data_IF_461850132694
#
_entry.id   IF_461850132694
#
_cell.length_a   1.000
_cell.length_b   1.000
_cell.length_c   1.000
_cell.angle_alpha   90.00
_cell.angle_beta   90.00
_cell.angle_gamma   90.00
#
_symmetry.space_group_name_H-M   'P 1'
#
loop_
_entity.id
_entity.type
_entity.pdbx_description
1 polymer ?
#
# COMPACT_ATOMS: atom_id res chain seq x y z
N UNK A 1 -22.60 7.10 -1.77
CA UNK A 1 -21.59 6.40 -2.21
C UNK A 1 -22.37 6.32 -3.90
N UNK A 2 -21.32 6.37 -4.67
CA UNK A 2 -22.05 6.83 -6.05
C UNK A 2 -22.37 5.23 -6.91
N UNK A 3 -22.84 5.07 -7.89
CA UNK A 3 -22.68 3.77 -8.74
C UNK A 3 -21.41 3.85 -8.96
N UNK A 4 -20.80 4.65 -9.49
CA UNK A 4 -19.19 4.11 -10.77
C UNK A 4 -18.51 4.14 -9.01
N UNK A 5 -18.51 4.07 -8.43
CA UNK A 5 -17.63 4.06 -6.69
C UNK A 5 -17.71 2.46 -6.08
N UNK A 6 -19.01 2.25 -6.22
CA UNK A 6 -19.71 0.56 -5.88
C UNK A 6 -18.86 -0.29 -6.68
N UNK A 7 -19.28 0.18 -8.52
CA UNK A 7 -17.98 -0.54 -9.25
C UNK A 7 -16.75 -1.14 -9.01
N UNK A 8 -16.18 0.15 -8.84
CA UNK A 8 -14.98 0.75 -8.61
C UNK A 8 -14.62 -0.54 -7.26
N UNK A 9 -15.08 -0.32 -6.04
CA UNK A 9 -14.78 -1.33 -4.72
C UNK A 9 -15.49 -2.98 -5.35
N UNK A 10 -16.01 -3.07 -6.23
CA UNK A 10 -16.20 -4.85 -7.22
C UNK A 10 -15.28 -4.91 -8.08
N UNK A 11 -14.74 -3.84 -8.52
CA UNK A 11 -13.47 -4.41 -9.44
C UNK A 11 -12.54 -4.50 -8.50
N UNK A 12 -11.54 -3.60 -7.40
CA UNK A 12 -10.85 -4.15 -6.80
C UNK A 12 -11.42 -5.37 -5.82
N UNK A 13 -12.08 -5.49 -4.98
CA UNK A 13 -12.59 -7.32 -4.72
C UNK A 13 -12.34 -8.38 -5.52
N UNK A 14 -12.79 -8.50 -6.80
CA UNK A 14 -11.67 -9.29 -7.73
C UNK A 14 -10.80 -9.36 -8.08
N UNK A 15 -10.45 -8.00 -8.48
CA UNK A 15 -9.34 -8.07 -8.80
C UNK A 15 -8.04 -8.22 -7.90
N UNK A 16 -8.13 -7.61 -6.63
CA UNK A 16 -6.86 -7.90 -5.90
C UNK A 16 -6.97 -9.15 -5.29
N UNK A 17 -8.28 -9.90 -5.23
CA UNK A 17 -8.36 -11.85 -5.08
C UNK A 17 -7.64 -12.45 -6.15
N UNK A 18 -7.85 -12.03 -7.31
CA UNK A 18 -6.90 -12.55 -8.88
C UNK A 18 -5.68 -12.60 -8.98
N UNK A 19 -4.64 -11.02 -8.24
CA UNK A 19 -3.63 -10.40 -7.99
C UNK A 19 -2.75 -11.66 -7.17
N UNK A 20 -3.65 -11.38 -6.24
CA UNK A 20 -3.03 -12.33 -4.65
C UNK A 20 -2.80 -13.70 -5.20
N UNK A 21 -4.12 -14.03 -6.20
CA UNK A 21 -4.12 -16.19 -6.45
C UNK A 21 -2.98 -15.84 -7.68
N UNK A 22 -2.58 -14.76 -8.37
CA UNK A 22 -1.50 -14.94 -9.53
C UNK A 22 -0.04 -14.76 -8.76
N UNK A 23 0.04 -14.18 -7.62
CA UNK A 23 1.12 -13.94 -6.82
C UNK A 23 1.19 -15.25 -6.07
N UNK A 24 0.54 -16.23 -5.38
CA UNK A 24 0.67 -17.55 -5.21
C UNK A 24 1.27 -18.17 -5.92
N UNK A 25 0.67 -18.56 -7.30
CA UNK A 25 0.99 -19.11 -8.44
C UNK A 25 2.46 -18.91 -8.93
N UNK A 26 2.69 -17.33 -8.73
CA UNK A 26 4.25 -16.88 -9.20
C UNK A 26 5.16 -17.75 -8.01
N UNK A 27 4.62 -17.45 -6.91
CA UNK A 27 5.72 -18.26 -5.83
C UNK A 27 6.37 -20.03 -5.97
N UNK A 28 4.88 -20.60 -6.45
CA UNK A 28 5.26 -21.77 -6.72
C UNK A 28 6.07 -22.24 -8.03
N UNK A 29 6.20 -21.41 -9.07
CA UNK A 29 6.80 -21.53 -10.44
C UNK A 29 8.49 -21.81 -9.77
N UNK A 30 9.18 -23.75 -9.78
CA UNK A 30 10.17 -24.07 -9.95
C UNK A 30 11.57 -23.02 -10.81
N UNK A 31 12.42 -22.40 -10.31
CA UNK A 31 13.49 -21.72 -10.93
C UNK A 31 14.46 -22.66 -11.67
N UNK A 32 14.13 -23.96 -11.06
CA UNK A 32 15.47 -25.15 -11.80
C UNK A 32 15.89 -25.08 -12.88
N UNK A 33 15.12 -24.55 -14.49
CA UNK A 33 15.09 -24.50 -15.64
C UNK A 33 15.13 -23.24 -15.98
N UNK A 34 16.02 -22.93 -16.63
CA UNK A 34 15.77 -21.64 -17.49
C UNK A 34 14.44 -21.49 -18.16
N UNK A 35 13.50 -22.35 -18.84
CA UNK A 35 12.62 -22.00 -19.72
C UNK A 35 11.67 -21.40 -18.34
N UNK A 36 11.42 -22.43 -17.04
CA UNK A 36 10.80 -21.74 -15.92
C UNK A 36 10.97 -20.71 -15.25
N UNK A 37 12.41 -20.04 -15.76
CA UNK A 37 12.71 -18.76 -14.98
C UNK A 37 12.36 -17.78 -15.73
N UNK A 38 12.66 -18.15 -17.17
CA UNK A 38 11.96 -17.23 -17.72
C UNK A 38 10.44 -16.95 -18.05
N UNK A 39 9.89 -18.37 -17.54
CA UNK A 39 8.39 -18.02 -17.03
C UNK A 39 8.16 -16.99 -15.94
N UNK A 40 8.39 -17.65 -14.66
CA UNK A 40 8.61 -16.61 -13.70
C UNK A 40 8.66 -15.30 -13.53
N UNK A 41 10.08 -14.86 -14.32
CA UNK A 41 9.74 -13.21 -15.06
C UNK A 41 8.84 -12.77 -15.58
N UNK A 42 8.33 -13.85 -16.64
CA UNK A 42 7.02 -13.37 -17.52
C UNK A 42 5.62 -13.14 -16.76
N UNK A 43 5.36 -14.03 -15.97
CA UNK A 43 4.28 -13.98 -14.71
C UNK A 43 4.90 -12.64 -13.55
N UNK A 44 5.76 -12.82 -13.42
CA UNK A 44 6.15 -11.29 -12.57
C UNK A 44 5.96 -9.56 -12.85
N UNK A 45 6.64 -9.75 -14.25
CA UNK A 45 5.96 -8.45 -15.10
C UNK A 45 4.80 -8.05 -15.36
N UNK A 46 3.79 -9.36 -15.60
CA UNK A 46 2.73 -8.99 -15.79
C UNK A 46 1.58 -8.60 -14.45
N UNK A 47 2.53 -9.40 -13.49
CA UNK A 47 1.62 -9.00 -11.85
C UNK A 47 2.02 -7.64 -11.73
N UNK A 48 2.71 -6.97 -11.91
CA UNK A 48 3.23 -5.72 -11.59
C UNK A 48 2.77 -4.96 -12.75
N UNK A 49 2.50 -4.96 -13.85
CA UNK A 49 1.79 -3.92 -14.39
C UNK A 49 0.42 -4.23 -14.19
N UNK A 50 -0.32 -5.23 -14.06
CA UNK A 50 -1.76 -5.53 -13.72
C UNK A 50 -1.69 -4.66 -12.35
N UNK A 51 -0.67 -5.04 -11.51
CA UNK A 51 -0.57 -4.17 -10.37
C UNK A 51 -0.59 -2.68 -9.97
N UNK A 52 0.06 -1.99 -11.20
CA UNK A 52 0.61 -0.74 -11.36
C UNK A 52 -0.77 -0.03 -12.00
N UNK A 53 -1.41 -0.97 -12.81
CA UNK A 53 -2.84 -0.74 -14.38
C UNK A 53 -4.08 -0.42 -12.88
N UNK A 54 -3.83 -1.09 -12.15
CA UNK A 54 -5.60 -1.05 -11.66
C UNK A 54 -5.62 0.08 -9.97
N UNK A 55 -4.19 -0.06 -9.63
CA UNK A 55 -3.72 1.14 -8.85
C UNK A 55 -3.83 2.22 -9.17
N UNK A 56 -3.11 2.64 -10.26
CA UNK A 56 -3.36 3.81 -11.17
C UNK A 56 -4.10 3.90 -11.48
N UNK A 57 -5.37 3.26 -12.06
CA UNK A 57 -6.45 3.56 -12.43
C UNK A 57 -7.16 4.21 -11.10
N UNK A 58 -6.98 3.38 -9.71
CA UNK A 58 -7.84 4.11 -8.86
C UNK A 58 -7.87 5.73 -8.53
N UNK A 59 -6.00 5.77 -8.59
CA UNK A 59 -5.80 7.80 -8.20
C UNK A 59 -6.08 8.56 -9.33
N UNK A 60 -6.08 7.64 -10.65
CA UNK A 60 -6.75 9.01 -11.86
C UNK A 60 -8.45 8.72 -11.50
N UNK A 61 -8.81 7.90 -11.14
CA UNK A 61 -10.60 7.81 -10.92
C UNK A 61 -10.57 9.03 -9.90
N UNK A 62 -9.95 9.13 -8.86
CA UNK A 62 -10.17 9.84 -7.66
C UNK A 62 -9.68 11.36 -8.07
N UNK A 63 -8.58 11.64 -8.82
CA UNK A 63 -8.26 12.67 -8.76
C UNK A 63 -8.81 13.32 -10.06
N UNK A 64 -9.81 12.38 -10.87
CA UNK A 64 -10.87 13.30 -11.50
C UNK A 64 -11.63 14.34 -11.29
N UNK A 65 -11.92 15.46 -12.27
CA UNK A 65 -13.14 16.22 -11.82
C UNK A 65 -14.44 15.41 -11.94
N UNK A 66 -14.21 14.52 -13.06
CA UNK A 66 -15.43 13.61 -13.53
C UNK A 66 -15.19 12.37 -13.10
N UNK A 67 -15.88 11.80 -12.20
CA UNK A 67 -15.77 10.33 -12.05
C UNK A 67 -16.24 9.47 -12.94
N UNK A 68 -14.74 9.29 -13.88
CA UNK A 68 -15.23 8.24 -14.98
C UNK A 68 -14.94 7.32 -15.12
N UNK A 69 -14.82 6.04 -14.99
CA UNK A 69 -13.94 4.93 -14.71
C UNK A 69 -13.52 4.25 -15.85
N UNK A 70 -14.34 4.20 -17.05
CA UNK A 70 -13.60 3.83 -18.17
C UNK A 70 -11.77 4.73 -18.52
N UNK A 71 -12.70 5.97 -18.43
CA UNK A 71 -11.23 7.14 -19.15
C UNK A 71 -9.90 7.12 -17.99
N UNK A 72 -10.49 6.59 -16.49
CA UNK A 72 -9.58 6.41 -15.33
C UNK A 72 -8.80 5.65 -16.03
N UNK A 73 -9.00 4.00 -16.22
CA UNK A 73 -8.56 2.70 -16.94
C UNK A 73 -7.75 3.43 -18.12
N UNK A 74 -8.24 3.90 -18.58
CA UNK A 74 -7.45 4.20 -20.13
C UNK A 74 -6.15 5.46 -19.48
N UNK A 75 -6.38 6.27 -18.67
CA UNK A 75 -5.69 6.95 -18.02
C UNK A 75 -4.10 6.34 -17.53
N UNK A 76 -4.69 5.66 -16.83
CA UNK A 76 -3.43 4.82 -15.86
C UNK A 76 -2.67 3.26 -17.05
N UNK A 77 -3.51 3.02 -18.01
CA UNK A 77 -2.98 2.18 -19.08
C UNK A 77 -2.03 3.18 -19.99
N UNK A 78 -2.28 4.32 -20.45
CA UNK A 78 -1.26 5.11 -20.42
C UNK A 78 -0.28 5.93 -20.49
N UNK A 79 -1.05 6.17 -18.93
CA UNK A 79 0.65 6.43 -17.85
C UNK A 79 1.00 5.44 -17.23
N UNK A 80 1.45 3.77 -18.09
CA UNK A 80 1.34 2.43 -16.85
C UNK A 80 2.74 2.75 -17.00
N UNK A 81 3.87 3.10 -17.91
CA UNK A 81 5.42 3.38 -17.82
C UNK A 81 5.70 4.30 -16.62
N UNK A 82 5.19 5.13 -16.70
CA UNK A 82 5.86 6.58 -15.54
C UNK A 82 5.23 5.90 -14.75
N UNK A 83 4.38 4.74 -14.21
CA UNK A 83 3.52 4.28 -12.83
C UNK A 83 5.02 3.56 -12.57
N UNK A 84 5.20 2.68 -13.64
CA UNK A 84 6.36 1.24 -13.45
C UNK A 84 7.54 2.31 -13.00
N UNK A 85 7.91 3.50 -13.37
CA UNK A 85 8.86 4.09 -13.21
C UNK A 85 9.01 4.47 -11.66
N UNK A 86 7.89 4.79 -11.13
CA UNK A 86 7.66 5.63 -9.77
C UNK A 86 8.02 4.12 -8.72
N UNK A 87 6.97 3.22 -9.16
CA UNK A 87 7.45 2.06 -8.47
C UNK A 87 8.76 1.34 -8.27
N UNK A 88 9.80 1.63 -9.49
CA UNK A 88 11.17 1.02 -9.38
C UNK A 88 11.53 2.17 -8.16
N UNK A 89 11.22 3.48 -8.02
CA UNK A 89 12.04 4.61 -7.10
C UNK A 89 11.55 3.76 -6.36
N UNK A 90 10.61 3.51 -5.58
CA UNK A 90 10.03 3.23 -4.00
C UNK A 90 10.57 2.30 -3.78
N UNK A 91 10.81 1.50 -4.89
CA UNK A 91 11.34 -0.59 -4.32
C UNK A 91 12.95 0.00 -3.96
N UNK A 92 13.32 0.85 -4.57
CA UNK A 92 14.90 1.49 -4.62
C UNK A 92 14.80 2.38 -3.08
N UNK A 93 14.30 2.55 -2.83
CA UNK A 93 13.40 3.50 -1.55
C UNK A 93 13.61 1.96 0.21
N UNK A 94 12.87 1.36 -0.34
CA UNK A 94 12.62 0.56 0.29
C UNK A 94 13.69 -0.73 0.49
N UNK A 95 14.93 -0.57 -0.33
CA UNK A 95 15.87 -1.71 -0.69
C UNK A 95 17.06 -0.77 0.13
N UNK A 96 16.70 0.42 0.23
CA UNK A 96 17.90 1.31 1.13
C UNK A 96 17.62 0.94 2.25
N UNK A 97 16.22 1.36 2.55
CA UNK A 97 15.98 1.25 4.50
C UNK A 97 16.01 -0.16 4.61
N UNK A 98 15.88 -1.43 3.94
CA UNK A 98 16.13 -2.56 4.30
C UNK A 98 17.71 -2.88 4.97
N UNK A 99 18.61 -2.06 3.75
CA UNK A 99 20.19 -2.08 4.36
C UNK A 99 20.73 -0.81 5.27
N UNK A 100 19.86 -0.33 5.73
CA UNK A 100 19.75 0.43 7.05
C UNK A 100 19.49 -0.15 8.32
N UNK A 101 18.72 -1.14 8.38
CA UNK A 101 17.88 -2.07 8.74
C UNK A 101 18.75 -3.00 9.16
N UNK A 102 19.42 -3.90 8.58
CA UNK A 102 20.71 -4.59 8.50
C UNK A 102 21.80 -4.25 9.19
N UNK A 103 22.02 -2.66 9.21
CA UNK A 103 23.46 -1.86 9.77
C UNK A 103 23.01 -1.31 11.12
N UNK A 104 21.78 -1.34 11.40
CA UNK A 104 21.28 -0.84 13.08
C UNK A 104 21.70 -1.47 13.82
N UNK A 105 22.54 -2.65 13.76
CA UNK A 105 22.80 -3.21 14.96
C UNK A 105 23.87 -2.66 15.84
N UNK A 106 25.39 -2.67 14.77
CA UNK A 106 26.17 -2.21 15.33
C UNK A 106 26.13 -0.97 16.21
N UNK A 107 25.33 0.31 15.82
CA UNK A 107 25.01 1.61 16.43
C UNK A 107 23.79 1.40 17.66
N UNK A 108 23.30 0.59 17.81
CA UNK A 108 22.48 -0.66 18.90
C UNK A 108 23.67 -0.43 20.10
N UNK A 109 24.06 -1.62 19.81
CA UNK A 109 25.57 -1.74 20.52
C UNK A 109 26.34 -0.69 21.55
N UNK A 110 26.57 0.40 20.34
CA UNK A 110 27.61 1.52 20.45
C UNK A 110 26.43 2.81 21.59
N UNK A 111 25.40 2.99 20.91
CA UNK A 111 24.20 3.66 21.81
C UNK A 111 24.25 3.28 23.06
N UNK A 112 23.99 1.61 23.43
CA UNK A 112 23.59 0.90 24.93
C UNK A 112 24.76 1.17 25.65
N UNK A 113 26.22 0.31 25.15
CA UNK A 113 27.53 1.05 26.04
C UNK A 113 27.36 2.65 26.80
N UNK A 114 27.32 3.58 25.63
CA UNK A 114 27.44 4.84 26.21
C UNK A 114 26.18 5.32 27.15
N UNK A 115 25.02 4.82 27.13
CA UNK A 115 23.88 4.71 27.92
C UNK A 115 24.10 4.02 28.79
N UNK A 116 24.78 3.15 29.41
CA UNK A 116 24.91 2.32 30.57
C UNK A 116 26.19 2.99 31.05
N UNK A 117 27.20 3.87 30.38
CA UNK A 117 28.43 4.23 31.27
C UNK A 117 27.15 6.21 31.53
N UNK A 118 27.09 6.74 30.43
CA UNK A 118 26.03 7.92 31.27
C UNK A 118 25.34 7.77 32.04
N UNK A 119 24.48 6.45 32.56
CA UNK A 119 23.28 6.44 33.57
C UNK A 119 24.02 5.61 34.54
N UNK A 120 25.46 5.12 34.66
CA UNK A 120 25.53 4.29 35.39
C UNK A 120 24.31 3.11 35.99
N UNK A 121 23.80 2.81 34.77
CA UNK A 121 23.02 1.43 34.95
C UNK A 121 22.77 0.69 33.37
N UNK A 122 22.89 -0.22 34.18
CA UNK A 122 22.86 -1.56 32.75
C UNK A 122 21.91 -1.20 32.06
N UNK A 123 22.16 -0.90 30.46
CA UNK A 123 21.33 -0.62 29.48
C UNK A 123 21.12 -1.61 28.29
N UNK A 124 20.45 -2.65 28.36
CA UNK A 124 20.29 -3.94 27.52
C UNK A 124 20.48 -3.72 25.78
N UNK A 125 21.29 -4.02 25.33
CA UNK A 125 21.73 -3.46 24.00
C UNK A 125 20.10 -3.84 22.80
N UNK A 126 19.85 -4.77 23.30
CA UNK A 126 18.41 -5.81 22.67
C UNK A 126 17.22 -4.48 22.75
N UNK A 127 17.21 -3.76 23.94
CA UNK A 127 16.03 -2.55 24.06
C UNK A 127 16.40 -1.27 23.16
N UNK A 128 17.61 -1.34 22.93
CA UNK A 128 17.94 0.09 21.65
C UNK A 128 17.60 -0.99 20.49
N UNK A 129 18.12 -1.94 20.13
CA UNK A 129 18.09 -2.60 19.18
C UNK A 129 16.18 -2.72 18.65
N UNK A 130 15.42 -2.81 19.76
CA UNK A 130 14.39 -2.86 19.47
C UNK A 130 13.20 -1.66 18.90
N UNK A 131 13.76 -0.41 19.52
CA UNK A 131 13.66 1.20 19.56
C UNK A 131 14.31 1.34 18.28
N UNK A 132 15.30 0.91 17.32
CA UNK A 132 15.84 1.09 15.87
C UNK A 132 14.57 0.31 14.98
N UNK A 133 14.74 -1.17 15.30
CA UNK A 133 13.21 -1.91 14.27
C UNK A 133 12.01 -1.66 14.89
N UNK A 134 11.46 -0.83 15.48
CA UNK A 134 10.31 -0.50 15.58
C UNK A 134 10.46 1.22 15.06
N UNK A 135 11.25 1.51 14.73
CA UNK A 135 11.34 2.90 14.00
C UNK A 135 11.63 3.03 12.50
N UNK A 136 12.39 2.00 12.26
CA UNK A 136 12.40 1.29 10.76
C UNK A 136 11.41 0.81 10.33
N UNK A 137 9.97 -0.01 11.56
CA UNK A 137 8.70 -0.64 10.96
C UNK A 137 7.62 0.48 10.67
N UNK A 138 8.32 2.01 11.80
CA UNK A 138 6.96 3.10 11.06
C UNK A 138 7.28 3.80 9.91
N UNK A 139 8.53 3.93 9.81
CA UNK A 139 9.06 4.74 8.58
C UNK A 139 9.01 3.66 7.05
N UNK A 140 9.38 2.75 7.47
CA UNK A 140 8.76 1.63 6.46
C UNK A 140 7.46 1.46 5.82
N UNK A 141 6.26 1.95 7.01
CA UNK A 141 5.17 1.27 6.52
C UNK A 141 4.17 2.19 6.70
N UNK A 142 4.56 3.63 7.51
CA UNK A 142 3.52 4.77 7.84
C UNK A 142 4.33 5.51 6.85
N UNK A 143 5.64 6.41 7.09
CA UNK A 143 5.89 7.41 6.82
C UNK A 143 6.63 7.35 5.28
N UNK A 144 7.24 6.56 4.53
CA UNK A 144 7.44 6.20 3.50
C UNK A 144 6.35 5.55 2.61
N UNK A 145 5.31 5.60 2.99
CA UNK A 145 3.59 5.32 1.71
C UNK A 145 3.21 6.87 1.95
N UNK A 146 2.85 7.57 3.12
CA UNK A 146 2.40 8.77 3.36
C UNK A 146 2.94 9.45 2.66
N UNK A 147 3.76 9.70 2.79
CA UNK A 147 5.11 10.55 1.76
C UNK A 147 4.97 10.38 0.05
N UNK A 148 5.08 9.00 -0.01
CA UNK A 148 4.56 8.90 -1.44
C UNK A 148 3.88 8.47 -2.09
N UNK A 149 2.94 8.40 -1.71
CA UNK A 149 1.13 7.83 -2.57
C UNK A 149 0.88 9.15 -3.10
N UNK A 150 0.72 10.26 -2.47
CA UNK A 150 0.67 11.71 -2.61
C UNK A 150 1.53 11.74 -4.37
N UNK A 151 2.73 11.36 -4.40
CA UNK A 151 3.11 11.73 -5.59
C UNK A 151 3.28 10.23 -6.31
N UNK A 152 2.92 9.31 -6.04
CA UNK A 152 2.06 8.12 -7.31
C UNK A 152 0.95 8.72 -7.96
N UNK A 153 -0.11 8.90 -6.50
CA UNK A 153 -1.32 9.55 -7.40
C UNK A 153 -0.94 10.55 -8.35
N UNK A 154 -0.24 11.15 -8.49
CA UNK A 154 0.25 12.53 -9.29
C UNK A 154 0.69 11.56 -10.51
N UNK A 155 1.67 10.60 -10.32
CA UNK A 155 2.27 9.92 -11.78
C UNK A 155 1.22 9.51 -12.03
N UNK A 156 0.45 8.91 -11.76
CA UNK A 156 -1.05 7.81 -12.10
C UNK A 156 -1.78 9.21 -13.33
N UNK A 157 -1.96 9.89 -12.46
CA UNK A 157 -2.77 10.89 -13.21
C UNK A 157 -2.29 11.92 -14.32
N UNK A 158 -0.81 11.97 -14.24
CA UNK A 158 0.04 13.22 -14.82
C UNK A 158 1.10 12.21 -16.09
N UNK A 159 0.82 11.49 -15.56
CA UNK A 159 2.40 10.70 -16.12
C UNK A 159 3.84 11.09 -16.27
N UNK A 160 4.63 11.11 -16.97
CA UNK A 160 6.29 11.80 -16.26
C UNK A 160 5.97 12.71 -16.03
N UNK A 161 5.23 13.93 -16.37
CA UNK A 161 4.57 15.47 -15.53
C UNK A 161 4.66 15.32 -14.20
N UNK A 162 4.20 14.27 -13.54
CA UNK A 162 4.19 13.64 -12.31
C UNK A 162 4.90 13.66 -11.48
N UNK A 163 6.15 12.73 -12.23
CA UNK A 163 7.32 12.59 -11.35
C UNK A 163 8.33 14.20 -10.87
N UNK A 164 7.40 15.45 -11.37
CA UNK A 164 8.06 16.97 -11.05
C UNK A 164 7.40 17.72 -9.71
N UNK A 165 5.92 16.76 -9.60
CA UNK A 165 4.81 17.35 -8.91
C UNK A 165 5.45 17.52 -7.47
N UNK A 166 5.56 18.45 -6.79
CA UNK A 166 5.64 19.33 -5.58
C UNK A 166 4.34 18.34 -4.25
N UNK A 167 5.04 17.74 -3.29
CA UNK A 167 4.19 17.29 -2.69
C UNK A 167 3.78 17.80 -1.37
N UNK A 168 2.62 18.40 -2.16
CA UNK A 168 1.46 19.77 -1.02
C UNK A 168 0.31 19.05 -1.13
N UNK A 169 -0.21 18.36 0.34
CA UNK A 169 -1.25 18.25 0.65
C UNK A 169 -2.02 18.84 1.78
N UNK A 170 -3.08 19.04 2.09
CA UNK A 170 -3.55 19.54 3.29
C UNK A 170 -2.90 18.90 4.90
N UNK A 171 -3.38 19.65 5.51
CA UNK A 171 -2.77 19.00 7.23
C UNK A 171 -3.64 18.21 7.52
N UNK A 172 -5.09 17.65 6.83
CA UNK A 172 -6.15 16.97 7.30
C UNK A 172 -5.71 15.40 6.53
N UNK A 173 -4.71 15.89 5.55
CA UNK A 173 -4.09 14.13 4.75
C UNK A 173 -2.94 13.55 5.59
N UNK A 174 -2.23 14.83 6.19
CA UNK A 174 -0.68 14.15 7.37
C UNK A 174 -1.22 13.93 8.70
N UNK A 175 -2.44 14.38 9.05
CA UNK A 175 -2.59 13.18 10.16
C UNK A 175 -3.61 12.15 9.96
N UNK A 176 -4.66 11.63 8.85
CA UNK A 176 -5.41 10.99 8.41
C UNK A 176 -5.07 9.94 7.71
N UNK A 177 -4.25 10.40 6.95
CA UNK A 177 -3.69 9.04 6.44
C UNK A 177 -2.62 7.91 6.98
N UNK A 178 -1.60 8.30 8.26
CA UNK A 178 -0.88 7.77 9.10
C UNK A 178 -1.68 6.96 9.82
N UNK A 179 -2.99 7.24 10.37
CA UNK A 179 -3.78 6.65 11.32
C UNK A 179 -4.33 5.48 10.60
N UNK A 180 -5.09 6.36 9.57
CA UNK A 180 -5.42 5.44 8.69
C UNK A 180 -4.44 3.76 8.31
N UNK A 181 -3.48 3.93 7.96
CA UNK A 181 -2.04 3.28 7.24
C UNK A 181 -2.13 2.28 8.74
N UNK A 182 -2.02 2.92 10.06
CA UNK A 182 -1.91 2.24 11.07
C UNK A 182 -2.78 0.86 11.43
N UNK A 183 -4.00 1.55 10.99
CA UNK A 183 -5.22 0.68 11.43
C UNK A 183 -5.35 -0.64 10.69
N UNK A 184 -4.88 -0.28 9.17
CA UNK A 184 -5.00 -0.98 8.32
C UNK A 184 -3.95 -2.08 8.09
N UNK A 185 -3.36 -1.75 9.11
CA UNK A 185 -2.19 -3.12 9.26
C UNK A 185 -2.41 -3.47 10.60
N UNK A 186 -2.26 -2.96 11.26
CA UNK A 186 -2.28 -3.25 12.99
C UNK A 186 -3.92 -4.37 13.10
N UNK A 187 -5.32 -3.91 12.59
CA UNK A 187 -6.18 -4.56 12.68
C UNK A 187 -6.25 -5.73 12.36
N UNK A 188 -6.11 -5.99 10.99
CA UNK A 188 -6.31 -7.07 10.19
C UNK A 188 -5.22 -7.94 11.29
N UNK A 189 -4.06 -7.42 11.10
CA UNK A 189 -2.63 -8.24 12.33
C UNK A 189 -3.75 -9.21 13.39
N UNK A 190 -4.19 -8.02 14.22
CA UNK A 190 -4.72 -8.71 15.47
C UNK A 190 -6.07 -9.76 15.21
N UNK A 191 -6.75 -9.34 13.89
CA UNK A 191 -7.53 -10.42 13.53
C UNK A 191 -7.48 -11.97 13.57
N UNK A 192 -5.63 -12.07 12.76
CA UNK A 192 -5.55 -13.16 12.23
C UNK A 192 -4.65 -13.78 13.42
N UNK A 193 -3.97 -13.21 14.06
CA UNK A 193 -3.09 -12.83 15.56
C UNK A 193 -3.90 -14.02 16.39
N UNK A 194 -5.25 -13.15 16.41
CA UNK A 194 -6.06 -14.53 17.34
C UNK A 194 -6.57 -15.89 17.09
N UNK A 195 -6.34 -16.93 17.66
CA UNK A 195 -6.87 -17.76 17.29
C UNK A 195 -7.70 -18.32 18.46
N UNK A 196 -9.09 -18.53 18.57
CA UNK A 196 -9.75 -19.11 19.03
C UNK A 196 -9.50 -20.62 19.63
N UNK A 197 -9.13 -21.40 20.21
CA UNK A 197 -9.04 -22.47 20.82
C UNK A 197 -10.27 -23.25 20.92
N UNK A 198 -10.86 -24.39 20.34
CA UNK A 198 -12.16 -24.94 20.52
C UNK A 198 -11.75 -26.45 20.47
N UNK A 199 -10.68 -26.72 20.07
CA UNK A 199 -10.25 -28.52 20.38
C UNK A 199 -10.73 -28.99 18.52
N UNK A 200 -11.57 -28.37 17.92
CA UNK A 200 -12.17 -29.00 16.80
C UNK A 200 -11.40 -27.87 15.59
N UNK A 201 -10.86 -28.70 14.85
CA UNK A 201 -9.83 -28.51 13.79
C UNK A 201 -11.01 -27.55 12.67
N UNK A 202 -12.47 -28.16 12.23
CA UNK A 202 -13.22 -27.52 11.26
C UNK A 202 -13.52 -26.27 11.77
N UNK A 203 -13.72 -26.14 12.94
CA UNK A 203 -14.47 -24.48 13.39
C UNK A 203 -13.10 -23.75 13.87
N UNK A 204 -11.78 -24.03 13.88
CA UNK A 204 -11.10 -23.47 13.79
C UNK A 204 -10.57 -22.65 12.56
N UNK A 205 -10.55 -23.95 11.56
CA UNK A 205 -10.66 -23.25 9.72
C UNK A 205 -11.49 -22.87 9.10
N UNK A 206 -12.69 -22.77 9.49
CA UNK A 206 -13.99 -21.84 9.70
C UNK A 206 -13.34 -20.04 9.72
N UNK A 207 -13.10 -20.55 11.35
CA UNK A 207 -12.76 -18.95 11.75
C UNK A 207 -11.81 -18.30 11.08
N UNK A 208 -10.57 -19.36 10.59
CA UNK A 208 -9.43 -18.63 9.65
C UNK A 208 -10.13 -18.18 8.79
N UNK A 209 -10.83 -18.42 7.91
CA UNK A 209 -11.42 -18.46 6.66
C UNK A 209 -12.21 -17.28 6.76
N UNK A 210 -13.11 -16.79 8.11
CA UNK A 210 -13.50 -15.76 8.20
C UNK A 210 -12.68 -14.36 8.56
N UNK A 211 -11.59 -14.96 9.60
CA UNK A 211 -10.87 -13.57 9.86
C UNK A 211 -10.46 -13.43 8.58
N UNK A 212 -9.49 -14.08 7.89
CA UNK A 212 -8.76 -13.73 6.55
C UNK A 212 -9.62 -13.47 5.90
N UNK A 213 -10.75 -13.02 5.32
CA UNK A 213 -11.58 -12.30 4.72
C UNK A 213 -12.09 -11.15 5.29
N UNK A 214 -12.25 -11.44 6.30
CA UNK A 214 -12.40 -9.84 6.96
C UNK A 214 -11.47 -8.78 6.87
N UNK A 215 -10.12 -9.48 7.03
CA UNK A 215 -9.02 -8.80 6.80
C UNK A 215 -8.53 -8.44 5.53
N UNK A 216 -9.05 -9.29 4.44
CA UNK A 216 -9.38 -8.61 3.30
C UNK A 216 -9.69 -7.22 2.45
N UNK A 217 -11.12 -7.67 3.38
CA UNK A 217 -12.44 -6.50 3.09
C UNK A 217 -11.61 -5.07 3.81
N UNK A 218 -11.28 -5.18 5.11
CA UNK A 218 -10.81 -4.34 5.39
C UNK A 218 -9.05 -3.59 5.12
N UNK A 219 -8.68 -4.09 4.25
CA UNK A 219 -7.28 -3.89 3.41
C UNK A 219 -8.37 -3.09 2.17
N UNK A 220 -8.64 -4.26 1.36
CA UNK A 220 -9.36 -2.90 0.00
C UNK A 220 -10.04 -1.83 0.59
N UNK A 221 -11.14 -1.69 1.43
CA UNK A 221 -11.58 -0.53 2.28
C UNK A 221 -10.69 0.20 2.92
N UNK A 222 -9.75 -0.05 3.41
CA UNK A 222 -8.99 0.82 3.88
C UNK A 222 -7.75 1.92 2.33
N UNK A 223 -7.54 1.02 1.81
CA UNK A 223 -6.71 0.95 0.27
C UNK A 223 -7.52 2.48 -0.16
N UNK A 224 -8.87 1.92 -0.56
CA UNK A 224 -9.79 2.87 -1.62
C UNK A 224 -9.91 4.37 -0.61
N UNK A 225 -10.11 4.47 0.74
CA UNK A 225 -10.27 5.69 1.36
C UNK A 225 -8.65 6.05 1.67
N UNK A 226 -7.95 5.67 1.47
CA UNK A 226 -6.62 6.26 1.37
C UNK A 226 -6.25 7.07 0.30
N UNK A 227 -6.89 6.35 -0.99
CA UNK A 227 -6.56 6.59 -2.66
C UNK A 227 -7.34 7.82 -2.41
N UNK A 228 -8.42 8.16 -1.84
CA UNK A 228 -9.83 9.08 -2.05
C UNK A 228 -9.23 10.23 -1.33
N UNK A 229 -8.65 10.26 -0.06
CA UNK A 229 -7.60 10.96 0.99
C UNK A 229 -6.52 11.36 0.40
N UNK A 230 -5.70 10.73 -0.33
CA UNK A 230 -4.58 11.02 -1.30
C UNK A 230 -4.72 12.46 -2.55
N UNK A 231 -5.96 11.60 -3.25
CA UNK A 231 -6.50 12.72 -3.92
C UNK A 231 -7.07 14.02 -4.04
N UNK A 232 -7.15 14.12 -2.52
CA UNK A 232 -7.65 15.80 -2.40
C UNK A 232 -9.25 16.06 -2.07
N UNK A 233 -10.05 14.67 -1.82
CA UNK A 233 -10.98 14.36 -1.31
C UNK A 233 -11.76 15.23 -1.75
N UNK A 234 -12.26 16.28 -2.78
CA UNK A 234 -13.45 16.76 -3.65
C UNK A 234 -14.58 16.19 -3.47
N UNK A 235 -15.90 16.69 -2.83
CA UNK A 235 -16.91 16.04 -2.84
C UNK A 235 -17.10 16.84 -4.52
N UNK A 236 -17.79 15.37 -5.44
CA UNK A 236 -18.41 16.03 -6.51
C UNK A 236 -19.32 16.80 -6.07
N UNK A 237 -19.46 18.20 -6.15
CA UNK A 237 -19.95 19.32 -6.28
C UNK A 237 -21.04 19.24 -7.50
N UNK A 238 -22.01 18.34 -7.51
CA UNK A 238 -23.56 18.38 -8.64
C UNK A 238 -23.64 19.90 -9.05
N UNK A 239 -22.82 19.80 -9.88
CA UNK A 239 -23.24 21.16 -10.79
C UNK A 239 -24.68 21.13 -10.88
N UNK A 240 -25.69 21.91 -10.12
CA UNK A 240 -26.88 22.31 -10.97
C UNK A 240 -27.01 22.77 -12.30
N UNK A 241 -27.89 21.56 -13.06
CA UNK A 241 -27.91 21.84 -14.03
C UNK A 241 -28.41 23.34 -14.52
N UNK A 242 -28.15 23.82 -14.88
CA UNK A 242 -28.34 25.59 -15.42
C UNK A 242 -29.30 25.22 -16.51
N UNK A 243 -29.88 24.73 -16.82
CA UNK A 243 -31.12 24.63 -17.21
C UNK A 243 -32.34 25.92 -16.77
N UNK A 244 -32.48 27.20 -17.14
CA UNK A 244 -33.62 27.58 -17.29
C UNK A 244 -32.43 29.01 -17.94
N UNK A 245 -33.01 29.12 -19.43
CA UNK A 245 -33.21 30.49 -20.21
C UNK A 245 -34.48 30.05 -20.92
N UNK A 246 -35.39 31.12 -20.88
CA UNK A 246 -36.55 30.79 -21.72
C UNK A 246 -36.25 31.51 -23.11
#
# INVERSE_FOLDING_TARGET
MTRSTRILSAVHLGSDALLLWLGYYWLGIGESRTASLLWSAAVAVVLVCLTCWLHGATFAYFAGQVLDLPGSFRTALRNLLAIVAALVVVLLLYFLLSRWADYSMLPAFDISSWLTLKFRKPVRPNSVFRIFRTVTWLVRWVVLPVILLPWVAAVASQGWRGLRHRIAKTRRYWLQAPVLLLCALWVPFLLLDWVPYTGRFSVEMVSFAIRLLVAYLLFVAAWLVLAFLTSGGRPVLSHPSTEARP
#
